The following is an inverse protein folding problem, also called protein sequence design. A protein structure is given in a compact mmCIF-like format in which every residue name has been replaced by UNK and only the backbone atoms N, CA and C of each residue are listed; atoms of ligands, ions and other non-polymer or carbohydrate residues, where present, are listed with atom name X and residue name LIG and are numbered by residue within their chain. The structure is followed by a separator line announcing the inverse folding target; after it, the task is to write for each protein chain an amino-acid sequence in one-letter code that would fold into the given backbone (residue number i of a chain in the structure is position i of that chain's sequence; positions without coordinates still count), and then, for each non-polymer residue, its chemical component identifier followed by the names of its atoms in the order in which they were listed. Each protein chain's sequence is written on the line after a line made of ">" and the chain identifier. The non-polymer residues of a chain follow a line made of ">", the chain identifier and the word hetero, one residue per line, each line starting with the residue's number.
data_IF_650977192474
#
_entry.id   IF_650977192474
#
_cell.length_a   1.000
_cell.length_b   1.000
_cell.length_c   1.000
_cell.angle_alpha   90.00
_cell.angle_beta   90.00
_cell.angle_gamma   90.00
#
_symmetry.space_group_name_H-M   'P 1'
#
loop_
_entity.id
_entity.type
_entity.pdbx_description
1 polymer ?
#
# COMPACT_ATOMS: atom_id res chain seq x y z
N UNK A 1 -3.99 6.01 -16.24
CA UNK A 1 -4.35 4.77 -17.09
C UNK A 1 -4.77 4.05 -16.18
N UNK A 2 -6.23 3.15 -16.47
CA UNK A 2 -6.39 2.09 -15.73
C UNK A 2 -5.99 0.73 -16.02
N UNK A 3 -5.68 -0.56 -15.25
CA UNK A 3 -6.28 -1.60 -15.51
C UNK A 3 -7.78 -2.29 -15.33
N UNK A 4 -8.33 -2.78 -16.68
CA UNK A 4 -9.50 -2.90 -16.58
C UNK A 4 -9.84 -4.21 -17.26
N UNK A 5 -10.22 -4.76 -16.39
CA UNK A 5 -11.30 -6.40 -17.03
C UNK A 5 -12.91 -5.93 -16.86
N UNK A 6 -13.43 -6.25 -18.26
CA UNK A 6 -14.91 -6.20 -18.17
C UNK A 6 -15.71 -7.00 -19.01
N UNK A 7 -15.08 -7.60 -20.48
CA UNK A 7 -15.77 -8.36 -21.02
C UNK A 7 -14.95 -9.35 -21.93
N UNK A 8 -15.28 -10.46 -21.92
CA UNK A 8 -14.74 -11.53 -23.30
C UNK A 8 -14.76 -10.92 -24.50
N UNK A 9 -13.84 -12.41 -25.34
CA UNK A 9 -13.35 -11.51 -26.71
C UNK A 9 -14.75 -11.65 -27.86
N UNK A 10 -16.34 -11.68 -27.29
CA UNK A 10 -17.26 -11.30 -27.89
C UNK A 10 -18.06 -10.40 -27.56
N UNK A 11 -17.65 -9.53 -26.42
CA UNK A 11 -17.92 -8.37 -25.67
C UNK A 11 -19.39 -9.04 -24.79
N UNK A 12 -19.51 -10.23 -24.23
CA UNK A 12 -19.89 -10.59 -23.32
C UNK A 12 -19.40 -10.77 -22.29
N UNK A 13 -20.23 -11.05 -21.26
CA UNK A 13 -20.03 -11.72 -19.69
C UNK A 13 -19.73 -13.03 -19.23
N UNK A 14 -20.00 -13.88 -20.20
CA UNK A 14 -19.90 -15.11 -20.19
C UNK A 14 -19.89 -16.53 -21.62
N UNK A 15 -19.32 -17.18 -21.14
CA UNK A 15 -18.88 -17.85 -22.47
C UNK A 15 -18.11 -17.66 -23.32
N UNK A 16 -16.73 -17.34 -22.74
CA UNK A 16 -15.68 -16.84 -23.73
C UNK A 16 -14.86 -17.80 -22.93
N UNK A 17 -13.78 -17.94 -23.82
CA UNK A 17 -12.80 -18.99 -23.82
C UNK A 17 -11.87 -18.29 -23.20
N UNK A 18 -11.33 -19.13 -21.84
CA UNK A 18 -10.06 -19.02 -21.03
C UNK A 18 -8.65 -18.21 -21.55
N UNK A 19 -8.08 -17.61 -21.07
CA UNK A 19 -7.25 -16.53 -21.12
C UNK A 19 -7.45 -15.07 -22.42
N UNK A 20 -6.96 -14.15 -22.19
CA UNK A 20 -7.95 -13.12 -23.33
C UNK A 20 -7.09 -13.36 -24.76
N UNK A 21 -8.28 -13.53 -25.12
CA UNK A 21 -8.16 -13.86 -26.53
C UNK A 21 -7.97 -12.46 -27.89
N UNK A 22 -8.03 -11.25 -27.27
CA UNK A 22 -7.87 -10.42 -27.90
C UNK A 22 -7.26 -9.42 -27.36
N UNK A 23 -6.23 -9.58 -26.49
CA UNK A 23 -5.98 -8.42 -26.14
C UNK A 23 -6.55 -7.30 -25.31
N UNK A 24 -7.97 -7.24 -25.14
CA UNK A 24 -8.38 -6.53 -24.95
C UNK A 24 -9.40 -6.93 -23.33
N UNK A 25 -9.55 -8.26 -22.96
CA UNK A 25 -10.48 -8.67 -21.71
C UNK A 25 -10.10 -8.16 -20.77
N UNK A 26 -8.85 -8.03 -20.63
CA UNK A 26 -7.81 -7.36 -19.24
C UNK A 26 -6.78 -6.28 -20.11
N UNK A 27 -7.26 -5.39 -20.21
CA UNK A 27 -6.15 -4.61 -20.74
C UNK A 27 -5.53 -3.12 -19.75
N UNK A 28 -4.55 -2.82 -20.03
CA UNK A 28 -4.84 -0.82 -20.58
C UNK A 28 -5.03 -0.37 -20.96
N UNK A 29 -6.35 0.71 -20.34
CA UNK A 29 -6.69 1.91 -20.69
C UNK A 29 -6.81 3.06 -20.66
N UNK A 30 -7.18 4.01 -21.24
CA UNK A 30 -7.11 5.70 -21.14
C UNK A 30 -8.11 5.73 -19.29
N UNK A 31 -7.96 6.33 -18.64
CA UNK A 31 -9.11 6.69 -17.71
C UNK A 31 -10.22 6.75 -18.53
N UNK A 32 -11.37 6.25 -17.97
CA UNK A 32 -12.91 6.55 -18.45
C UNK A 32 -13.70 6.69 -17.45
N UNK A 33 -14.80 7.49 -17.78
CA UNK A 33 -15.89 7.38 -16.61
C UNK A 33 -17.06 6.51 -16.65
N UNK A 34 -16.54 5.95 -15.53
CA UNK A 34 -18.03 4.69 -15.18
C UNK A 34 -19.17 5.37 -14.49
N UNK A 35 -19.37 6.34 -14.60
CA UNK A 35 -20.16 6.67 -12.97
C UNK A 35 -19.84 5.97 -11.75
N UNK A 36 -18.15 6.42 -11.41
CA UNK A 36 -17.55 5.85 -10.74
C UNK A 36 -17.99 6.46 -9.04
N UNK A 37 -18.72 5.52 -8.12
CA UNK A 37 -19.14 5.91 -6.94
C UNK A 37 -18.46 6.41 -5.63
N UNK A 38 -17.24 5.82 -5.66
CA UNK A 38 -16.02 6.11 -4.81
C UNK A 38 -14.33 5.69 -5.05
N UNK A 39 -13.45 6.06 -4.64
CA UNK A 39 -12.22 5.52 -5.29
C UNK A 39 -11.97 4.38 -3.66
N UNK A 40 -11.25 3.66 -3.95
CA UNK A 40 -10.58 2.86 -2.63
C UNK A 40 -9.26 2.88 -2.75
N UNK A 41 -8.80 3.63 -1.88
CA UNK A 41 -7.61 4.06 -1.47
C UNK A 41 -6.93 3.62 -0.28
N UNK A 42 -5.30 2.29 -0.94
CA UNK A 42 -4.51 1.84 0.35
C UNK A 42 -4.03 3.22 1.17
N UNK A 43 -3.57 3.51 2.25
CA UNK A 43 -3.05 4.56 3.08
C UNK A 43 -1.54 4.24 2.61
N UNK A 44 -1.23 3.46 2.65
CA UNK A 44 0.32 2.42 2.36
C UNK A 44 0.84 2.66 0.75
N UNK A 45 1.55 3.56 0.58
CA UNK A 45 1.97 3.66 -0.86
C UNK A 45 2.59 2.12 -1.44
N UNK A 46 3.24 1.78 -0.64
CA UNK A 46 3.77 -0.02 -0.75
C UNK A 46 2.78 -0.92 -1.63
N UNK A 47 1.78 -1.08 -0.61
CA UNK A 47 0.41 -1.70 -0.84
C UNK A 47 0.00 -1.04 -2.43
N UNK A 48 -0.42 0.45 -2.05
CA UNK A 48 -0.32 0.93 -3.78
C UNK A 48 0.08 0.49 -5.04
N UNK A 49 1.29 0.57 -4.78
CA UNK A 49 2.47 -0.07 -6.37
C UNK A 49 2.30 -1.53 -6.42
N UNK A 50 2.14 -1.93 -5.13
CA UNK A 50 2.06 -3.69 -5.39
C UNK A 50 0.50 -3.93 -6.32
N UNK A 51 -0.19 -3.61 -5.54
CA UNK A 51 -1.14 -3.79 -6.29
C UNK A 51 -1.39 -3.12 -8.12
N UNK A 52 -0.70 -1.57 -8.33
CA UNK A 52 -0.71 -1.21 -9.45
C UNK A 52 0.32 -2.40 -10.19
N UNK A 53 1.36 -2.58 -10.06
CA UNK A 53 2.11 -3.61 -10.72
C UNK A 53 1.57 -5.01 -10.89
N UNK A 54 0.94 -5.50 -10.34
CA UNK A 54 0.06 -6.43 -10.21
C UNK A 54 -1.30 -6.62 -11.37
N UNK A 55 -1.59 -5.36 -11.20
CA UNK A 55 -2.93 -4.95 -11.89
C UNK A 55 -2.36 -5.07 -13.36
N UNK A 56 -1.05 -3.83 -13.35
CA UNK A 56 -0.08 -4.25 -15.02
C UNK A 56 0.38 -4.88 -15.42
N UNK A 57 0.48 -6.45 -14.36
CA UNK A 57 1.14 -7.48 -15.29
C UNK A 57 0.09 -8.46 -15.80
N UNK A 58 -1.36 -8.32 -14.76
CA UNK A 58 -2.32 -9.00 -15.16
C UNK A 58 -3.09 -8.59 -16.28
N UNK A 59 -3.25 -7.30 -16.90
CA UNK A 59 -3.75 -6.97 -17.62
C UNK A 59 -2.54 -6.84 -19.43
N UNK A 60 -1.23 -7.37 -18.81
CA UNK A 60 0.12 -7.73 -19.87
C UNK A 60 -0.58 -9.54 -20.20
N UNK A 61 -0.46 -9.96 -19.45
CA UNK A 61 -0.94 -11.15 -19.59
C UNK A 61 -1.98 -11.81 -20.68
N UNK A 62 -1.77 -12.16 -21.42
CA UNK A 62 -2.83 -12.95 -22.21
C UNK A 62 -3.63 -14.23 -22.02
N UNK A 63 -2.73 -14.67 -21.11
CA UNK A 63 -3.20 -16.02 -20.11
C UNK A 63 -4.10 -16.09 -19.28
N UNK A 64 -4.48 -14.18 -18.76
CA UNK A 64 -6.05 -14.12 -18.09
C UNK A 64 -6.50 -13.03 -18.92
N UNK A 65 -8.40 -14.01 -18.85
CA UNK A 65 -9.23 -13.37 -19.53
C UNK A 65 -10.49 -12.71 -19.02
N UNK A 66 -11.65 -12.29 -19.12
CA UNK A 66 -12.74 -12.67 -18.56
C UNK A 66 -13.69 -13.13 -18.76
N UNK A 67 -14.20 -14.02 -17.69
CA UNK A 67 -15.49 -14.69 -17.83
C UNK A 67 -16.08 -14.67 -16.46
N UNK A 68 -17.44 -14.45 -16.14
CA UNK A 68 -18.33 -14.34 -14.82
C UNK A 68 -18.20 -15.57 -14.42
N UNK A 69 -18.76 -17.01 -15.01
CA UNK A 69 -18.80 -18.06 -15.14
C UNK A 69 -17.62 -18.90 -13.96
N UNK A 70 -16.35 -18.67 -14.81
CA UNK A 70 -15.30 -19.64 -14.39
C UNK A 70 -14.19 -18.34 -13.77
N UNK A 71 -15.37 -16.98 -13.11
CA UNK A 71 -14.13 -16.00 -12.56
C UNK A 71 -13.26 -16.00 -11.37
N UNK A 72 -13.21 -17.34 -10.95
CA UNK A 72 -11.90 -17.90 -9.73
C UNK A 72 -11.01 -18.25 -10.02
N UNK A 73 -11.13 -18.99 -11.62
CA UNK A 73 -9.51 -19.67 -11.85
C UNK A 73 -8.08 -18.84 -11.95
N UNK A 74 -8.24 -17.67 -12.14
CA UNK A 74 -7.52 -16.68 -12.08
C UNK A 74 -6.74 -16.00 -10.24
N UNK A 75 -7.71 -16.58 -9.47
CA UNK A 75 -7.32 -16.83 -8.19
C UNK A 75 -6.18 -18.05 -7.86
N UNK A 76 -7.09 -19.10 -8.67
CA UNK A 76 -6.16 -20.53 -8.49
C UNK A 76 -4.84 -20.76 -9.03
N UNK A 77 -4.70 -20.09 -10.15
CA UNK A 77 -3.32 -19.71 -10.88
C UNK A 77 -2.38 -18.67 -10.47
N UNK A 78 -3.39 -17.69 -9.95
CA UNK A 78 -1.96 -16.59 -9.00
C UNK A 78 -1.71 -17.10 -7.94
N UNK A 79 -2.13 -18.15 -7.17
CA UNK A 79 -2.10 -18.58 -5.74
C UNK A 79 -1.18 -20.18 -6.75
N UNK A 80 -0.84 -20.41 -7.62
CA UNK A 80 -0.18 -21.34 -8.35
C UNK A 80 1.78 -20.70 -8.79
N UNK A 81 0.96 -19.40 -8.59
CA UNK A 81 2.33 -18.36 -9.59
C UNK A 81 2.90 -18.00 -8.54
N UNK A 82 3.15 -18.32 -7.54
CA UNK A 82 4.09 -17.19 -6.21
C UNK A 82 2.91 -16.13 -6.02
N UNK A 83 1.87 -15.85 -6.56
CA UNK A 83 1.28 -15.06 -6.09
C UNK A 83 1.44 -13.69 -7.04
N UNK A 84 1.93 -13.59 -8.35
CA UNK A 84 2.76 -13.19 -9.39
C UNK A 84 1.91 -12.98 -10.59
N UNK A 85 0.99 -11.81 -11.32
CA UNK A 85 0.83 -12.69 -12.32
C UNK A 85 1.17 -12.54 -13.76
N UNK A 86 2.23 -12.38 -13.91
CA UNK A 86 3.53 -12.23 -14.41
C UNK A 86 3.87 -13.60 -15.12
N UNK A 87 3.70 -14.83 -13.80
CA UNK A 87 4.29 -15.62 -13.91
C UNK A 87 3.06 -17.02 -14.09
N UNK A 88 1.35 -16.25 -14.38
CA UNK A 88 0.31 -17.19 -14.62
C UNK A 88 0.85 -17.31 -16.25
N UNK A 89 0.79 -19.15 -16.07
CA UNK A 89 0.73 -19.81 -17.88
C UNK A 89 -0.33 -20.61 -18.38
N UNK A 90 -1.15 -20.88 -17.40
CA UNK A 90 -2.09 -21.57 -17.53
C UNK A 90 -3.95 -20.33 -17.87
N UNK A 91 -3.96 -20.62 -19.32
CA UNK A 91 -5.59 -19.43 -19.32
C UNK A 91 -6.87 -20.24 -17.97
N UNK A 92 -6.44 -18.90 -17.63
CA UNK A 92 -7.62 -18.46 -16.20
C UNK A 92 -8.34 -17.42 -17.15
N UNK A 93 -9.46 -17.22 -15.93
CA UNK A 93 -10.31 -16.38 -15.82
C UNK A 93 -10.93 -15.33 -14.56
N UNK A 94 -11.09 -14.03 -14.95
CA UNK A 94 -11.43 -13.09 -13.66
C UNK A 94 -12.77 -12.01 -13.96
N UNK A 95 -13.50 -11.82 -13.60
CA UNK A 95 -14.69 -10.90 -13.83
C UNK A 95 -13.82 -9.67 -13.36
N UNK A 96 -14.37 -8.33 -13.14
CA UNK A 96 -14.05 -7.04 -12.98
C UNK A 96 -13.82 -6.87 -11.24
N UNK A 97 -15.10 -7.42 -10.65
CA UNK A 97 -14.33 -7.48 -9.35
C UNK A 97 -13.72 -8.90 -8.17
N UNK A 98 -13.96 -9.83 -9.44
CA UNK A 98 -13.10 -11.19 -8.13
C UNK A 98 -11.88 -11.07 -9.05
N UNK A 99 -11.36 -10.21 -10.14
CA UNK A 99 -10.07 -9.85 -10.31
C UNK A 99 -9.34 -8.70 -9.66
N UNK A 100 -9.90 -7.37 -9.23
CA UNK A 100 -9.55 -6.51 -8.34
C UNK A 100 -9.47 -7.33 -6.70
N UNK A 101 -10.61 -8.24 -6.22
CA UNK A 101 -10.00 -8.51 -4.94
C UNK A 101 -9.30 -9.85 -4.80
N UNK A 102 -8.90 -10.72 -6.06
CA UNK A 102 -7.41 -11.22 -5.95
C UNK A 102 -6.37 -10.56 -5.84
N UNK A 103 -6.24 -9.69 -6.70
CA UNK A 103 -4.92 -8.79 -6.95
C UNK A 103 -4.54 -8.19 -5.18
N UNK A 104 -5.62 -7.64 -5.07
CA UNK A 104 -5.61 -6.91 -3.33
C UNK A 104 -4.91 -7.93 -2.31
N UNK A 105 -6.41 -9.63 -2.38
CA UNK A 105 -5.58 -10.36 -1.27
C UNK A 105 -4.23 -11.35 -1.95
N UNK A 106 -3.26 -11.09 -3.07
CA UNK A 106 -2.49 -11.43 -3.45
C UNK A 106 -1.50 -10.71 -3.26
N UNK A 107 -1.15 -8.98 -3.46
CA UNK A 107 -0.75 -8.42 -2.47
C UNK A 107 0.13 -8.24 -1.02
N UNK A 108 -1.64 -8.25 -0.52
CA UNK A 108 -1.39 -9.17 1.13
C UNK A 108 -0.39 -10.73 1.18
N UNK A 109 -0.49 -11.68 0.12
CA UNK A 109 0.59 -12.57 0.15
C UNK A 109 2.09 -11.90 0.22
N UNK A 110 2.23 -11.50 -1.08
CA UNK A 110 3.77 -10.77 -1.09
C UNK A 110 3.84 -9.60 -1.03
N UNK A 111 3.64 -8.93 0.05
CA UNK A 111 3.83 -7.80 1.67
C UNK A 111 3.83 -8.61 2.84
N UNK A 112 3.28 -9.59 2.86
CA UNK A 112 2.98 -9.91 4.42
C UNK A 112 2.33 -10.17 5.40
N UNK A 113 1.04 -9.26 4.35
CA UNK A 113 0.35 -8.34 5.53
C UNK A 113 -1.28 -8.59 5.43
N UNK A 114 -1.55 -9.36 6.82
CA UNK A 114 -2.93 -10.33 7.34
C UNK A 114 -3.71 -9.83 6.82
N UNK A 115 -4.21 -8.54 7.13
CA UNK A 115 -5.44 -8.30 6.55
C UNK A 115 -5.69 -7.73 5.38
N UNK A 116 -5.17 -7.88 4.55
CA UNK A 116 -5.66 -7.98 2.94
C UNK A 116 -5.20 -8.86 2.37
N UNK A 117 -4.63 -10.45 3.21
CA UNK A 117 -4.93 -11.89 2.84
C UNK A 117 -6.28 -12.10 3.25
N UNK A 118 -6.90 -11.52 4.35
CA UNK A 118 -8.25 -11.93 4.45
C UNK A 118 -9.23 -11.48 3.65
N UNK A 119 -8.85 -11.01 2.61
CA UNK A 119 -10.31 -10.14 1.15
C UNK A 119 -10.22 -11.66 0.78
N UNK A 120 -12.06 -11.41 0.76
CA UNK A 120 -12.54 -12.84 0.05
C UNK A 120 -12.41 -12.39 -1.46
N UNK A 121 -12.40 -13.77 -2.08
CA UNK A 121 -12.02 -13.99 -3.55
C UNK A 121 -13.42 -14.18 -4.28
N UNK A 122 -14.27 -14.03 -3.29
CA UNK A 122 -15.89 -14.00 -3.58
C UNK A 122 -16.59 -12.64 -3.55
N UNK A 123 -15.94 -11.89 -3.58
CA UNK A 123 -15.96 -10.36 -3.13
C UNK A 123 -17.01 -10.04 -4.94
N UNK A 124 -17.93 -8.97 -5.13
CA UNK A 124 -18.58 -8.68 -6.15
C UNK A 124 -18.71 -6.98 -5.99
N UNK A 125 -18.86 -6.12 -6.93
CA UNK A 125 -19.21 -4.99 -7.26
C UNK A 125 -19.90 -4.69 -5.73
N UNK A 126 -21.11 -5.23 -5.55
CA UNK A 126 -21.82 -4.56 -4.25
C UNK A 126 -21.46 -4.35 -3.06
N UNK A 127 -20.21 -5.71 -3.04
CA UNK A 127 -19.97 -6.12 -1.31
C UNK A 127 -18.10 -5.53 -1.45
N UNK A 128 -17.80 -5.08 -2.66
CA UNK A 128 -15.91 -4.75 -2.85
C UNK A 128 -15.89 -3.47 -1.94
N UNK A 129 -16.28 -2.30 -1.73
CA UNK A 129 -16.64 -1.38 -0.87
C UNK A 129 -15.94 -1.44 0.15
N UNK A 130 -17.44 -2.35 1.59
CA UNK A 130 -17.21 -2.86 2.61
C UNK A 130 -16.26 -3.87 2.99
N UNK A 131 -15.44 -4.88 2.14
CA UNK A 131 -14.71 -5.75 2.10
C UNK A 131 -13.21 -5.05 1.68
N UNK A 132 -13.09 -4.04 1.28
CA UNK A 132 -11.68 -3.37 1.13
C UNK A 132 -11.67 -2.22 2.22
N UNK A 133 -13.08 -1.71 2.90
CA UNK A 133 -12.34 -0.67 4.04
C UNK A 133 -12.28 -1.78 5.08
N UNK A 134 -12.86 -2.73 5.71
CA UNK A 134 -12.47 -3.52 6.76
C UNK A 134 -11.15 -3.54 6.60
N UNK A 135 -10.22 -3.78 5.60
CA UNK A 135 -8.77 -3.91 5.73
C UNK A 135 -7.95 -3.18 5.43
N UNK A 136 -8.42 -2.02 6.06
CA UNK A 136 -7.88 -1.03 5.99
C UNK A 136 -8.13 0.74 4.53
N UNK A 137 -8.53 0.54 3.38
CA UNK A 137 -9.44 1.10 2.32
C UNK A 137 -9.60 2.17 3.15
N UNK A 138 -9.17 3.66 2.42
CA UNK A 138 -10.14 4.83 2.85
C UNK A 138 -11.11 5.13 1.45
N UNK A 139 -12.35 5.18 1.59
CA UNK A 139 -13.34 5.70 0.73
C UNK A 139 -13.46 6.87 0.39
N UNK A 140 -13.15 7.39 -0.73
CA UNK A 140 -12.99 8.38 -1.43
C UNK A 140 -13.90 8.88 -2.31
N UNK A 141 -15.04 9.92 -1.80
CA UNK A 141 -16.29 9.80 -2.45
C UNK A 141 -16.41 11.41 -3.63
N UNK A 142 -15.08 12.59 -2.83
CA UNK A 142 -15.25 13.76 -3.67
C UNK A 142 -15.19 13.72 -4.87
N UNK A 143 -15.79 14.63 -5.52
CA UNK A 143 -16.03 14.73 -6.96
C UNK A 143 -14.50 14.70 -7.71
N UNK A 144 -13.87 15.52 -7.00
CA UNK A 144 -11.92 15.35 -8.11
C UNK A 144 -11.77 14.00 -7.93
N UNK A 145 -12.36 13.35 -7.42
CA UNK A 145 -11.54 12.03 -7.46
C UNK A 145 -12.23 10.96 -8.58
N UNK A 146 -13.65 11.08 -8.63
CA UNK A 146 -14.68 10.86 -9.25
C UNK A 146 -14.79 10.92 -11.26
N UNK A 147 -14.52 12.40 -11.05
CA UNK A 147 -14.39 12.72 -12.84
C UNK A 147 -13.31 12.93 -13.60
N UNK A 148 -12.10 12.28 -13.05
CA UNK A 148 -11.10 12.48 -13.81
C UNK A 148 -10.00 11.71 -12.97
N UNK A 149 -8.78 11.23 -13.72
CA UNK A 149 -8.11 10.76 -13.24
C UNK A 149 -6.53 11.93 -12.42
N UNK A 150 -6.78 13.17 -12.24
CA UNK A 150 -5.55 14.05 -12.45
C UNK A 150 -5.57 14.18 -10.34
N UNK A 151 -6.05 13.83 -9.39
CA UNK A 151 -6.10 13.15 -8.20
C UNK A 151 -5.80 11.79 -7.58
N UNK A 152 -5.67 10.76 -8.79
CA UNK A 152 -5.95 9.68 -8.22
C UNK A 152 -4.37 9.06 -8.12
N UNK A 153 -4.05 8.24 -7.24
CA UNK A 153 -2.96 7.41 -6.90
C UNK A 153 -2.72 6.13 -7.93
N UNK A 154 -1.74 5.87 -8.00
CA UNK A 154 -1.62 4.18 -8.37
C UNK A 154 -1.95 3.32 -7.30
N UNK A 155 -2.49 2.25 -8.48
CA UNK A 155 -3.45 1.78 -6.74
C UNK A 155 -4.87 1.69 -6.58
N UNK A 156 -5.11 2.74 -6.86
CA UNK A 156 -6.32 3.27 -6.05
C UNK A 156 -7.68 2.13 -7.08
N UNK A 157 -8.76 1.67 -6.23
CA UNK A 157 -9.56 1.09 -6.94
C UNK A 157 -10.14 1.67 -7.61
N UNK A 158 -10.86 2.54 -8.63
CA UNK A 158 -12.22 2.52 -9.04
C UNK A 158 -13.32 1.78 -8.93
N UNK A 159 -14.74 2.51 -8.34
CA UNK A 159 -15.83 1.37 -7.88
C UNK A 159 -17.12 2.13 -8.49
N UNK A 160 -17.60 1.62 -9.17
CA UNK A 160 -18.96 1.59 -9.01
C UNK A 160 -20.19 0.34 -8.78
N UNK A 161 -20.43 0.33 -7.18
CA UNK A 161 -20.76 -0.67 -6.34
C UNK A 161 -22.24 -1.34 -7.55
N UNK A 162 -22.92 -0.75 -8.38
CA UNK A 162 -23.77 -1.65 -9.07
C UNK A 162 -23.35 -2.10 -10.63
N UNK A 163 -22.00 -1.75 -10.98
CA UNK A 163 -21.83 -2.29 -12.12
C UNK A 163 -20.15 -2.74 -12.86
N UNK A 164 -19.29 -2.30 -11.64
CA UNK A 164 -17.49 -2.03 -12.50
C UNK A 164 -16.78 -1.63 -11.42
N UNK A 165 -15.48 -2.49 -11.91
CA UNK A 165 -14.43 -2.04 -10.57
C UNK A 165 -12.88 -1.86 -11.56
N UNK A 166 -12.44 -1.07 -10.87
CA UNK A 166 -10.93 -1.37 -12.08
C UNK A 166 -9.76 -0.66 -11.42
N UNK A 167 -8.41 -0.97 -11.58
CA UNK A 167 -7.22 -0.78 -10.33
C UNK A 167 -6.91 0.37 -11.48
N UNK A 168 -6.71 2.31 -11.01
CA UNK A 168 -5.96 3.61 -11.56
C UNK A 168 -4.51 2.41 -11.22
N UNK A 169 -3.65 2.77 -12.52
CA UNK A 169 -2.10 2.43 -12.16
C UNK A 169 -1.36 3.38 -12.91
N UNK A 170 -1.76 4.65 -12.71
CA UNK A 170 -0.85 5.92 -12.97
C UNK A 170 -0.83 7.15 -11.66
N UNK A 171 0.36 7.24 -11.60
CA UNK A 171 -0.39 8.91 -10.18
C UNK A 171 -0.74 10.23 -11.13
N UNK A 172 -1.98 10.59 -11.06
CA UNK A 172 -2.37 12.21 -11.71
C UNK A 172 -1.53 13.48 -11.13
N UNK A 173 -1.31 14.16 -11.60
CA UNK A 173 -0.76 15.05 -12.05
C UNK A 173 -0.62 16.55 -10.56
N UNK A 174 -2.02 16.57 -10.36
CA UNK A 174 -2.51 17.21 -8.86
C UNK A 174 -2.40 15.95 -7.92
N UNK A 175 -2.35 14.90 -7.83
CA UNK A 175 -2.24 13.96 -6.79
C UNK A 175 -0.91 14.84 -5.82
N UNK A 176 -1.21 15.14 -4.83
CA UNK A 176 -0.18 15.55 -3.86
C UNK A 176 -0.09 14.01 -3.47
N UNK A 177 0.95 13.66 -3.01
CA UNK A 177 1.33 12.43 -2.30
C UNK A 177 2.06 12.78 -0.81
N UNK A 178 0.76 13.25 -0.50
CA UNK A 178 0.34 13.46 0.86
C UNK A 178 0.99 11.96 1.33
N UNK A 179 1.57 11.34 1.93
CA UNK A 179 2.08 10.17 2.60
C UNK A 179 1.54 10.10 4.29
N UNK A 180 0.04 9.94 4.05
CA UNK A 180 -0.68 9.36 4.69
C UNK A 180 -0.96 8.23 4.93
N UNK A 181 0.07 7.54 6.15
CA UNK A 181 -0.07 6.32 6.17
C UNK A 181 -1.25 5.76 7.53
N UNK A 182 -2.62 5.19 6.78
CA UNK A 182 -2.85 5.00 7.95
C UNK A 182 -2.71 3.80 8.78
N UNK A 183 -2.66 3.75 10.26
CA UNK A 183 -2.56 3.10 11.15
C UNK A 183 -2.92 1.09 10.48
N UNK A 184 -1.46 0.63 10.92
CA UNK A 184 -1.45 -0.53 11.41
C UNK A 184 -0.37 -1.15 11.03
N UNK A 185 0.94 -0.51 11.55
CA UNK A 185 2.30 -1.60 11.23
C UNK A 185 3.09 -0.64 10.61
N UNK A 186 4.42 0.26 11.43
CA UNK A 186 5.62 0.35 10.87
C UNK A 186 5.66 1.42 10.29
N UNK A 187 6.08 2.54 10.69
CA UNK A 187 6.79 3.46 9.89
C UNK A 187 5.93 4.92 9.49
N UNK A 188 5.49 5.45 10.37
CA UNK A 188 5.29 6.97 9.78
C UNK A 188 6.33 7.78 9.17
N UNK A 189 6.78 7.96 8.04
CA UNK A 189 7.89 8.78 7.68
C UNK A 189 7.59 10.62 7.74
N UNK A 190 7.41 10.43 9.36
CA UNK A 190 7.52 11.99 10.31
C UNK A 190 8.78 12.25 9.65
N UNK A 191 8.77 13.57 8.79
CA UNK A 191 10.36 13.68 8.03
C UNK A 191 10.79 14.16 9.62
N UNK A 192 12.30 13.93 9.87
CA UNK A 192 12.96 13.25 11.26
C UNK A 192 13.60 15.31 10.74
N UNK A 193 13.48 15.97 11.73
CA UNK A 193 13.70 17.41 12.27
C UNK A 193 15.59 17.30 12.10
N UNK A 194 16.19 18.53 11.49
CA UNK A 194 17.41 18.45 11.31
C UNK A 194 18.07 18.65 13.00
N UNK A 195 19.19 18.26 12.72
CA UNK A 195 20.06 18.00 13.78
C UNK A 195 20.70 19.80 14.97
N UNK A 196 20.47 20.05 15.62
CA UNK A 196 21.59 21.48 15.60
C UNK A 196 22.41 21.59 16.05
N UNK A 197 23.43 20.57 16.81
CA UNK A 197 24.75 20.21 17.18
C UNK A 197 24.92 19.02 16.79
N UNK A 198 26.56 19.24 16.81
CA UNK A 198 27.54 18.07 16.73
C UNK A 198 28.72 18.01 17.58
N UNK A 199 28.66 16.97 18.31
CA UNK A 199 29.50 16.70 19.34
C UNK A 199 30.48 14.98 19.09
N UNK A 200 31.34 15.18 18.77
CA UNK A 200 32.01 14.22 18.16
C UNK A 200 32.27 13.31 19.39
N UNK A 201 32.14 13.33 20.91
CA UNK A 201 32.07 12.84 22.06
C UNK A 201 31.11 12.04 22.15
N UNK A 202 30.30 12.44 21.84
CA UNK A 202 28.41 11.42 21.52
C UNK A 202 28.61 10.70 20.82
N UNK A 203 29.72 10.62 19.97
CA UNK A 203 29.45 9.32 18.74
C UNK A 203 29.42 7.72 19.67
N UNK A 204 28.61 7.19 19.10
CA UNK A 204 28.87 5.78 19.58
C UNK A 204 27.41 4.87 20.08
N UNK A 205 27.82 3.57 20.57
CA UNK A 205 26.58 2.76 20.76
C UNK A 205 25.95 3.15 22.27
N UNK A 206 24.24 3.35 21.82
CA UNK A 206 24.09 3.58 22.98
C UNK A 206 22.81 2.47 23.63
N UNK A 207 22.78 2.30 24.84
CA UNK A 207 21.51 0.95 25.41
C UNK A 207 20.87 2.14 26.08
N UNK A 208 19.33 1.51 25.96
CA UNK A 208 18.41 2.26 26.84
C UNK A 208 18.03 1.43 28.27
N UNK A 209 18.08 3.02 28.96
CA UNK A 209 17.57 2.68 30.25
C UNK A 209 15.98 2.65 30.84
N UNK A 210 15.61 3.03 30.24
CA UNK A 210 14.14 3.37 30.32
C UNK A 210 13.44 1.90 31.28
N UNK A 211 12.74 2.18 32.19
CA UNK A 211 12.29 1.03 32.51
C UNK A 211 11.35 0.43 31.75
N UNK A 212 10.52 1.18 31.53
CA UNK A 212 8.85 0.72 30.21
C UNK A 212 9.62 0.99 28.91
N UNK A 213 9.34 1.84 27.97
CA UNK A 213 10.44 2.01 27.01
C UNK A 213 10.97 3.56 26.60
N UNK A 214 11.43 3.87 25.82
CA UNK A 214 12.32 5.25 25.24
C UNK A 214 11.40 5.60 24.07
N UNK A 215 10.73 6.69 23.54
CA UNK A 215 10.51 7.51 22.26
C UNK A 215 11.59 7.40 21.68
N UNK A 216 11.56 7.06 20.22
CA UNK A 216 12.10 7.66 19.04
C UNK A 216 11.29 8.60 18.56
N UNK A 217 12.17 9.74 18.88
CA UNK A 217 10.96 10.74 18.00
C UNK A 217 10.97 11.62 16.46
N UNK A 218 10.45 12.36 15.87
CA UNK A 218 10.40 13.47 14.70
C UNK A 218 11.73 14.61 14.94
N UNK A 219 11.84 14.75 16.04
CA UNK A 219 11.96 15.90 16.95
C UNK A 219 12.70 15.95 18.05
N UNK A 220 13.62 16.92 18.41
CA UNK A 220 13.82 17.00 19.93
C UNK A 220 12.78 17.66 20.97
N UNK A 221 12.03 16.48 21.81
CA UNK A 221 11.30 17.39 23.04
C UNK A 221 10.14 16.09 22.79
N UNK A 222 9.54 16.30 24.06
CA UNK A 222 8.52 15.14 24.41
C UNK A 222 7.37 15.43 23.37
N UNK A 223 6.87 16.69 23.05
CA UNK A 223 5.94 17.12 22.26
C UNK A 223 6.18 16.79 20.73
N UNK A 224 7.04 16.33 20.14
CA UNK A 224 7.15 15.86 19.10
C UNK A 224 6.98 14.25 19.05
N UNK A 225 6.28 14.50 17.81
CA UNK A 225 6.05 12.97 17.14
C UNK A 225 6.82 11.83 17.54
N UNK A 226 6.07 10.86 17.78
CA UNK A 226 6.60 9.54 18.15
C UNK A 226 6.80 8.58 17.13
N UNK A 227 7.73 8.42 16.98
CA UNK A 227 8.29 7.40 15.27
C UNK A 227 8.39 5.80 15.93
N UNK A 228 8.93 5.86 17.24
CA UNK A 228 8.69 4.44 17.22
C UNK A 228 9.10 4.27 19.17
N UNK A 229 8.85 3.08 19.53
CA UNK A 229 9.06 2.44 21.06
C UNK A 229 10.22 1.88 21.55
N UNK A 230 11.63 1.79 22.05
CA UNK A 230 12.87 1.47 21.79
C UNK A 230 12.64 0.57 23.69
N UNK A 231 12.55 -0.41 23.95
CA UNK A 231 12.31 -1.30 25.22
C UNK A 231 14.36 -1.40 25.78
N UNK A 232 13.73 -1.56 27.29
CA UNK A 232 15.07 -1.45 28.07
C UNK A 232 15.98 -2.38 27.55
N UNK A 233 17.16 -2.24 27.47
CA UNK A 233 18.10 -2.72 27.25
C UNK A 233 18.52 -2.93 25.25
N UNK A 234 18.13 -2.50 25.02
CA UNK A 234 18.10 -2.29 23.35
C UNK A 234 18.56 -0.74 22.86
N UNK A 235 19.68 -1.55 22.06
CA UNK A 235 21.14 -0.45 21.26
C UNK A 235 20.79 0.84 20.08
N UNK A 236 21.39 1.50 20.11
CA UNK A 236 21.10 3.05 19.06
C UNK A 236 22.36 2.84 18.71
N UNK A 237 22.65 3.69 17.58
CA UNK A 237 23.83 4.33 17.30
C UNK A 237 23.76 5.73 16.99
N UNK A 238 24.31 6.61 17.84
CA UNK A 238 24.52 7.95 17.76
C UNK A 238 26.17 8.37 16.69
N UNK A 239 25.51 9.24 15.68
CA UNK A 239 27.12 9.77 15.09
C UNK A 239 27.35 10.97 15.49
N UNK A 240 27.25 11.48 16.95
CA UNK A 240 27.21 13.11 17.54
C UNK A 240 26.44 14.17 17.09
N UNK A 241 25.38 13.53 16.64
CA UNK A 241 24.66 14.52 16.21
C UNK A 241 23.35 14.91 17.37
N UNK A 242 22.90 15.95 17.73
CA UNK A 242 21.80 16.48 18.94
C UNK A 242 21.79 17.54 18.40
N UNK A 243 19.88 17.69 19.82
CA UNK A 243 19.67 18.94 19.74
C UNK A 243 19.50 19.67 21.12
N UNK A 244 19.89 20.27 21.97
CA UNK A 244 19.58 20.67 23.43
C UNK A 244 17.92 21.36 23.54
N UNK A 245 17.39 20.60 23.93
CA UNK A 245 15.95 21.43 24.65
C UNK A 245 16.16 21.50 26.11
N UNK A 246 16.29 22.83 26.73
CA UNK A 246 15.98 23.02 28.31
C UNK A 246 17.10 22.25 28.80
N UNK A 247 18.35 22.21 28.22
CA UNK A 247 19.66 21.72 28.96
C UNK A 247 19.61 20.11 29.10
N UNK A 248 18.36 19.73 28.03
CA UNK A 248 18.38 18.16 27.73
C UNK A 248 18.90 17.56 26.23
N UNK A 249 20.34 17.46 26.43
CA UNK A 249 20.57 16.72 24.85
C UNK A 249 19.71 15.30 24.31
N UNK A 250 18.96 15.83 22.92
CA UNK A 250 18.21 14.86 22.38
C UNK A 250 19.29 14.28 21.48
N UNK A 251 20.11 13.28 21.15
CA UNK A 251 20.83 12.30 20.52
C UNK A 251 19.57 11.93 19.54
N UNK A 252 20.40 12.78 17.73
CA UNK A 252 19.95 11.87 16.95
C UNK A 252 20.22 11.01 16.72
N UNK A 253 19.89 9.51 16.22
CA UNK A 253 19.99 8.07 16.29
C UNK A 253 19.35 7.20 15.18
N UNK A 254 20.32 6.33 15.50
CA UNK A 254 19.89 4.97 14.12
C UNK A 254 19.29 4.47 14.55
N UNK A 255 17.71 3.78 14.99
CA UNK A 255 17.73 2.46 15.65
C UNK A 255 17.15 1.43 14.52
N UNK A 256 16.96 0.24 14.02
CA UNK A 256 16.74 -0.49 13.64
C UNK A 256 16.45 -0.24 11.77
N UNK A 257 17.49 0.87 11.54
CA UNK A 257 17.31 1.76 10.12
C UNK A 257 16.03 2.78 10.40
N UNK A 258 15.68 3.12 11.37
CA UNK A 258 15.12 4.51 11.53
C UNK A 258 15.46 5.63 12.08
N UNK A 259 16.16 7.03 11.53
CA UNK A 259 16.39 8.10 11.99
C UNK A 259 15.52 8.82 12.75
N UNK A 260 15.56 9.56 13.85
CA UNK A 260 15.38 9.84 14.95
C UNK A 260 15.85 10.64 16.42
N UNK A 261 15.19 11.48 16.73
CA UNK A 261 16.07 12.03 18.27
C UNK A 261 14.82 10.91 19.25
N UNK A 262 16.05 10.77 20.42
CA UNK A 262 15.38 10.45 22.18
C UNK A 262 16.61 11.29 22.93
N UNK A 263 15.65 11.40 24.64
CA UNK A 263 16.47 11.82 25.36
C UNK A 263 17.63 11.34 25.37
N UNK A 264 18.33 11.89 25.95
CA UNK A 264 20.29 11.53 26.38
C UNK A 264 20.29 11.02 28.02
N UNK A 265 18.78 11.11 28.51
CA UNK A 265 18.45 10.88 30.30
C UNK A 265 18.35 9.34 30.38
N UNK A 266 17.88 8.81 29.17
CA UNK A 266 17.65 7.24 29.44
C UNK A 266 18.22 6.67 28.34
N UNK A 267 19.49 6.88 28.30
CA UNK A 267 20.85 6.31 27.19
C UNK A 267 22.09 6.04 27.99
N UNK A 268 22.53 4.98 28.21
CA UNK A 268 23.91 4.92 28.45
C UNK A 268 24.68 4.47 27.71
N UNK A 269 26.15 5.38 27.49
CA UNK A 269 27.41 5.00 26.64
C UNK A 269 27.46 3.65 26.72
N UNK A 270 27.92 2.65 25.33
CA UNK A 270 28.78 1.52 25.68
C UNK A 270 30.33 1.67 25.50
#
# INVERSE_FOLDING_TARGET
>A
MISNCGHDENNRYKGGKAGDQTGGEWALIKWNNRQWKCVLRHPDAKVRKMISDMATAAAKNNKIGYDQSERYTFWQHLKASGYDPAGITVACEADCSSGVAAIVKAAGYRLGIQKLKDVSIYCYTGNLRAALKAVGFEVLTESKYLTGDAYLLEGDILLNDSCHTATNVTTGAKATTTEQTASNGATVVTKVDAAQGKDKSLTGTYEVTASDFLSLRAGAGTGKTEIEKMQHGEKVQCYGYYTDVSGVKWLYVVYKGITGFCSSKYLKKK
#
